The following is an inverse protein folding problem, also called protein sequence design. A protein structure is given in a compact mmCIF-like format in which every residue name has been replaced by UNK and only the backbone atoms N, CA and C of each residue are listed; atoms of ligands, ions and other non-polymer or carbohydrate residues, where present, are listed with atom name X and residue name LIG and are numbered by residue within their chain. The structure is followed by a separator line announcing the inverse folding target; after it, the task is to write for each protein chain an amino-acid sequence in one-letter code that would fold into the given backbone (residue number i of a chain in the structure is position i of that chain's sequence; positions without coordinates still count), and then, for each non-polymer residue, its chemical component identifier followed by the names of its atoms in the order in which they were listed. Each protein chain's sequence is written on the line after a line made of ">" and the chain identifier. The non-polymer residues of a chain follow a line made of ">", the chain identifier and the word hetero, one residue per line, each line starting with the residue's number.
data_IF_806058694146
#
_entry.id   IF_806058694146
#
_cell.length_a   1.000
_cell.length_b   1.000
_cell.length_c   1.000
_cell.angle_alpha   90.00
_cell.angle_beta   90.00
_cell.angle_gamma   90.00
#
_symmetry.space_group_name_H-M   'P 1'
#
loop_
_entity.id
_entity.type
_entity.pdbx_description
1 polymer ?
#
# COMPACT_ATOMS: atom_id res chain seq x y z
N UNK A 1 -40.16 -5.60 -40.96
CA UNK A 1 -39.36 -4.41 -39.12
C UNK A 1 -40.03 -4.40 -38.34
N UNK A 2 -39.70 -4.91 -37.24
CA UNK A 2 -40.04 -4.18 -35.86
C UNK A 2 -39.08 -4.80 -34.94
N UNK A 3 -37.40 -4.36 -34.56
CA UNK A 3 -36.03 -5.04 -34.10
C UNK A 3 -36.84 -4.62 -32.73
N UNK A 4 -37.01 -5.40 -31.40
CA UNK A 4 -37.34 -4.63 -30.45
C UNK A 4 -35.78 -4.63 -29.59
N UNK A 5 -35.72 -3.41 -29.22
CA UNK A 5 -34.27 -2.99 -28.54
C UNK A 5 -34.02 -3.34 -27.16
N UNK A 6 -33.00 -4.42 -26.94
CA UNK A 6 -32.89 -5.22 -25.36
C UNK A 6 -32.25 -3.79 -24.74
N UNK A 7 -32.50 -3.25 -23.68
CA UNK A 7 -31.95 -2.28 -22.80
C UNK A 7 -30.66 -3.09 -21.88
N UNK A 8 -29.59 -3.16 -22.13
CA UNK A 8 -28.36 -4.00 -21.42
C UNK A 8 -28.50 -2.42 -20.33
N UNK A 9 -28.70 -3.06 -19.03
CA UNK A 9 -28.61 -2.25 -17.82
C UNK A 9 -26.68 -2.74 -17.46
N UNK A 10 -25.87 -1.46 -17.64
CA UNK A 10 -24.88 -1.15 -17.28
C UNK A 10 -24.74 -1.50 -15.47
N UNK A 11 -23.94 -2.62 -15.52
CA UNK A 11 -23.79 -2.97 -13.97
C UNK A 11 -22.72 -1.97 -13.58
N UNK A 12 -22.60 -1.01 -13.06
CA UNK A 12 -21.09 -0.67 -12.09
C UNK A 12 -21.06 -1.15 -11.37
N UNK A 13 -20.20 -1.78 -11.49
CA UNK A 13 -19.49 -2.75 -10.57
C UNK A 13 -18.83 -1.86 -9.58
N UNK A 14 -19.32 -1.68 -8.35
CA UNK A 14 -18.36 -0.94 -7.18
C UNK A 14 -16.75 -0.63 -7.46
N UNK A 15 -16.41 0.55 -7.68
CA UNK A 15 -14.97 0.88 -8.09
C UNK A 15 -14.48 -0.41 -7.00
N UNK A 16 -13.78 -1.31 -6.54
CA UNK A 16 -13.49 -2.14 -5.69
C UNK A 16 -12.46 -1.38 -4.41
N UNK A 17 -12.29 -1.07 -3.72
CA UNK A 17 -11.63 0.05 -2.93
C UNK A 17 -10.20 -0.44 -2.83
N UNK A 18 -9.12 -0.31 -2.98
CA UNK A 18 -7.60 -0.83 -3.06
C UNK A 18 -7.49 -1.25 -1.58
N UNK A 19 -7.37 -2.47 -1.17
CA UNK A 19 -7.08 -2.88 0.03
C UNK A 19 -5.68 -3.26 0.29
N UNK A 20 -4.73 -2.84 1.33
CA UNK A 20 -3.24 -3.48 1.48
C UNK A 20 -2.82 -5.08 0.87
N UNK A 21 -3.78 -5.32 1.26
CA UNK A 21 -3.33 -6.92 0.58
C UNK A 21 -3.67 -7.17 -0.86
N UNK A 22 -5.12 -6.69 -1.79
CA UNK A 22 -5.12 -6.61 -2.79
C UNK A 22 -3.34 -5.93 -3.80
N UNK A 23 -3.21 -5.11 -3.12
CA UNK A 23 -1.92 -4.19 -3.81
C UNK A 23 -0.68 -5.25 -3.25
N UNK A 24 -0.27 -5.66 -2.29
CA UNK A 24 0.48 -6.32 -1.84
C UNK A 24 0.04 -7.51 -3.18
N UNK A 25 -0.54 -8.28 -3.41
CA UNK A 25 -1.36 -9.52 -4.35
C UNK A 25 -1.64 -10.96 -2.97
N UNK A 26 -1.33 -11.50 -4.14
CA UNK A 26 -1.94 -13.40 -3.37
C UNK A 26 -1.25 -13.60 -2.39
N UNK A 27 -1.66 -13.75 -1.38
CA UNK A 27 -0.67 -14.61 0.17
C UNK A 27 -0.21 -13.27 0.84
N UNK A 28 -0.41 -12.19 0.78
CA UNK A 28 0.21 -11.14 1.75
C UNK A 28 -0.62 -10.94 2.75
N UNK A 29 -0.63 -11.16 4.26
CA UNK A 29 -1.67 -10.21 4.94
C UNK A 29 -0.82 -9.06 5.65
N UNK A 30 -1.90 -8.29 6.00
CA UNK A 30 -1.66 -7.01 6.53
C UNK A 30 -0.95 -7.62 8.59
N UNK A 31 0.25 -7.42 8.79
CA UNK A 31 1.12 -7.65 10.09
C UNK A 31 1.12 -6.64 11.07
N UNK A 32 1.02 -5.32 10.48
CA UNK A 32 1.00 -4.08 11.31
C UNK A 32 0.66 -2.87 10.37
N UNK A 33 0.45 -2.32 10.84
CA UNK A 33 -0.04 -0.69 10.41
C UNK A 33 0.38 0.37 11.38
N UNK A 34 1.09 1.63 10.64
CA UNK A 34 0.67 2.94 11.23
C UNK A 34 0.01 4.24 10.62
N UNK A 35 -0.71 5.23 11.63
CA UNK A 35 -0.83 6.12 11.01
C UNK A 35 0.64 6.92 9.96
N UNK A 36 0.37 7.54 8.98
CA UNK A 36 1.60 8.79 8.70
C UNK A 36 0.74 9.74 8.37
N UNK A 37 0.34 11.05 9.34
CA UNK A 37 -0.01 11.97 9.80
C UNK A 37 -1.49 12.06 9.38
N UNK A 38 -2.20 12.71 9.09
CA UNK A 38 -3.79 12.38 9.41
C UNK A 38 -4.49 12.22 7.79
N UNK A 39 -3.53 11.56 7.37
CA UNK A 39 -4.11 11.85 5.91
C UNK A 39 -3.77 10.38 5.20
N UNK A 40 -2.80 9.67 5.85
CA UNK A 40 -2.85 8.56 5.18
C UNK A 40 -2.33 7.09 6.37
N UNK A 41 -2.07 5.86 5.89
CA UNK A 41 -1.82 4.96 6.68
C UNK A 41 -0.51 4.31 5.87
N UNK A 42 0.26 3.65 6.65
CA UNK A 42 1.40 2.83 6.16
C UNK A 42 1.12 1.38 6.84
N UNK A 43 1.14 0.38 6.22
CA UNK A 43 0.76 -0.94 5.97
C UNK A 43 1.81 -1.85 5.54
N UNK A 44 2.36 -2.92 6.49
CA UNK A 44 3.21 -4.12 6.51
C UNK A 44 2.48 -5.41 6.21
N UNK A 45 2.65 -5.80 5.69
CA UNK A 45 2.21 -6.85 4.81
C UNK A 45 3.35 -7.80 4.78
N UNK A 46 3.11 -9.03 5.19
CA UNK A 46 4.22 -10.24 5.02
C UNK A 46 3.34 -11.61 4.51
N UNK A 47 4.02 -12.22 3.57
CA UNK A 47 3.78 -13.54 3.00
C UNK A 47 4.61 -14.81 3.31
N UNK A 48 4.85 -15.97 3.47
CA UNK A 48 5.34 -17.01 3.73
C UNK A 48 6.41 -17.21 3.10
N UNK A 49 7.22 -17.26 3.65
CA UNK A 49 8.80 -17.38 3.23
C UNK A 49 9.60 -16.47 3.45
N UNK A 50 9.48 -15.34 4.07
CA UNK A 50 10.42 -14.41 4.14
C UNK A 50 10.08 -12.70 3.68
N UNK A 51 8.63 -12.78 2.47
CA UNK A 51 8.34 -12.01 1.39
C UNK A 51 7.64 -10.82 2.40
N UNK A 52 7.84 -9.70 2.41
CA UNK A 52 7.53 -8.59 3.23
C UNK A 52 7.30 -7.67 1.95
N UNK A 53 5.81 -6.82 2.31
CA UNK A 53 5.60 -5.73 1.51
C UNK A 53 5.17 -4.32 2.01
N UNK A 54 5.32 -3.13 1.40
CA UNK A 54 5.05 -2.08 2.09
C UNK A 54 4.33 -1.36 1.17
N UNK A 55 3.23 -0.73 1.43
CA UNK A 55 2.01 0.06 0.93
C UNK A 55 1.81 1.29 1.74
N UNK A 56 1.44 2.57 1.35
CA UNK A 56 1.18 3.90 2.05
C UNK A 56 -0.03 4.18 1.09
N UNK A 57 -1.02 4.09 1.83
CA UNK A 57 -2.98 4.53 1.81
C UNK A 57 -3.22 5.70 2.18
N UNK A 58 -4.05 7.01 1.02
CA UNK A 58 -5.05 7.48 1.55
C UNK A 58 -5.54 6.86 2.48
N UNK A 59 -6.19 7.98 3.59
CA UNK A 59 -7.81 7.82 4.44
C UNK A 59 -8.91 7.97 3.94
N UNK A 60 -8.74 8.98 3.08
CA UNK A 60 -10.10 9.39 2.25
C UNK A 60 -9.32 9.94 1.21
N UNK A 61 -9.59 9.63 0.22
CA UNK A 61 -9.11 9.49 -1.35
C UNK A 61 -10.09 10.84 -1.86
N UNK A 62 -9.59 12.12 -2.52
CA UNK A 62 -10.21 12.67 -3.31
C UNK A 62 -10.33 12.90 -4.69
N UNK A 63 -9.04 12.03 -5.16
CA UNK A 63 -9.39 11.74 -6.81
C UNK A 63 -7.66 13.15 -6.86
N UNK A 64 -7.60 13.92 -5.94
CA UNK A 64 -6.05 14.52 -6.54
C UNK A 64 -4.95 13.87 -6.32
N UNK A 65 -3.80 14.33 -6.80
CA UNK A 65 -2.76 13.33 -6.93
C UNK A 65 -1.65 14.21 -5.65
N UNK A 66 -1.34 13.49 -4.62
CA UNK A 66 -0.69 14.01 -3.02
C UNK A 66 0.70 12.96 -3.21
N UNK A 67 1.61 14.03 -2.52
CA UNK A 67 2.94 13.12 -2.71
C UNK A 67 2.91 12.21 -1.48
N UNK A 68 2.83 10.59 -2.25
CA UNK A 68 3.12 9.59 -0.61
C UNK A 68 3.96 8.86 -1.23
N UNK A 69 4.75 8.15 -0.16
CA UNK A 69 6.01 7.45 -0.25
C UNK A 69 5.69 6.38 0.90
N UNK A 70 6.19 5.01 0.28
CA UNK A 70 6.49 3.64 0.86
C UNK A 70 7.77 3.37 0.90
N UNK A 71 8.68 2.23 2.09
CA UNK A 71 10.08 2.50 2.03
C UNK A 71 9.91 0.96 2.64
N UNK A 72 10.95 0.20 2.52
CA UNK A 72 11.11 -1.10 3.29
C UNK A 72 12.38 -1.46 2.95
N UNK A 73 13.39 -1.47 3.86
CA UNK A 73 14.36 -2.33 3.89
C UNK A 73 14.33 -3.38 5.12
N UNK A 74 15.76 -5.01 4.50
CA UNK A 74 15.74 -5.57 5.70
C UNK A 74 17.26 -5.08 6.63
N UNK A 75 17.87 -5.21 7.74
CA UNK A 75 18.91 -5.04 8.33
C UNK A 75 19.89 -5.26 7.88
N UNK A 76 20.33 -4.63 7.70
CA UNK A 76 22.24 -4.23 6.61
C UNK A 76 22.03 -4.50 4.96
N UNK A 77 20.64 -4.16 4.86
CA UNK A 77 19.82 -4.19 2.67
C UNK A 77 20.02 -3.04 2.66
N UNK A 78 19.52 -2.92 1.00
CA UNK A 78 19.49 -1.16 1.05
C UNK A 78 18.11 -0.94 1.12
N UNK A 79 18.05 0.25 1.29
CA UNK A 79 16.30 1.03 0.87
C UNK A 79 15.55 0.75 0.07
N UNK A 80 14.54 0.11 -0.10
CA UNK A 80 13.52 -0.23 -1.21
C UNK A 80 12.39 0.99 -1.05
N UNK A 81 12.69 1.97 -2.10
CA UNK A 81 11.36 2.94 -1.66
C UNK A 81 10.41 3.08 -3.38
N UNK A 82 9.08 3.71 -2.53
CA UNK A 82 8.37 4.15 -3.89
C UNK A 82 8.19 5.59 -3.51
N UNK A 83 8.16 6.51 -4.27
CA UNK A 83 7.73 8.20 -3.33
C UNK A 83 7.24 8.82 -5.21
N UNK A 84 6.08 9.13 -5.01
CA UNK A 84 5.51 9.73 -6.28
C UNK A 84 4.17 10.49 -5.68
N UNK A 85 3.53 11.40 -7.03
CA UNK A 85 2.19 11.90 -6.83
C UNK A 85 0.79 10.90 -7.30
N UNK A 86 0.22 10.61 -5.86
CA UNK A 86 -0.89 9.58 -6.19
C UNK A 86 -1.97 9.42 -5.80
N UNK A 87 -3.00 9.32 -6.20
CA UNK A 87 -3.98 9.45 -6.07
C UNK A 87 -5.05 8.67 -4.70
N UNK A 88 -4.49 7.52 -4.49
CA UNK A 88 -4.98 6.39 -3.77
C UNK A 88 -3.80 5.66 -2.38
N UNK A 89 -2.15 5.67 -3.53
CA UNK A 89 -1.65 4.91 -2.62
C UNK A 89 -0.67 4.99 -3.06
N UNK A 90 1.29 4.98 -2.60
CA UNK A 90 2.10 4.44 -2.77
C UNK A 90 2.67 2.96 -2.84
N UNK A 91 3.12 2.32 -3.13
CA UNK A 91 3.84 1.06 -3.30
C UNK A 91 3.32 0.29 -4.48
N UNK A 92 3.59 -0.91 -3.94
CA UNK A 92 4.27 -2.46 -3.40
C UNK A 92 5.56 -2.08 -3.42
N UNK A 93 6.04 -1.76 -2.28
CA UNK A 93 7.77 -1.96 -2.45
C UNK A 93 7.67 -3.18 -1.49
N UNK A 94 8.23 -4.15 -2.33
CA UNK A 94 8.86 -5.60 -1.68
C UNK A 94 10.26 -5.90 -1.35
N UNK A 95 10.24 -6.77 -0.58
CA UNK A 95 11.61 -7.03 0.19
C UNK A 95 11.63 -8.69 0.11
N UNK A 96 12.50 -9.58 0.02
CA UNK A 96 12.72 -10.79 0.76
C UNK A 96 13.68 -10.60 1.59
N UNK A 97 13.26 -11.50 3.13
CA UNK A 97 14.05 -11.14 4.21
C UNK A 97 13.72 -12.05 4.91
N UNK A 98 14.48 -13.52 4.85
CA UNK A 98 14.11 -14.37 5.69
C UNK A 98 14.86 -14.30 6.59
N UNK A 99 14.21 -14.03 8.65
CA UNK A 99 15.06 -14.32 9.47
C UNK A 99 15.97 -13.12 9.54
N UNK A 100 15.06 -11.94 8.88
CA UNK A 100 15.71 -10.66 9.07
C UNK A 100 14.86 -9.60 9.59
N UNK A 101 15.25 -8.84 10.64
CA UNK A 101 14.44 -7.93 10.84
C UNK A 101 14.49 -6.70 9.77
N UNK A 102 13.06 -6.06 9.68
CA UNK A 102 12.81 -5.13 8.59
C UNK A 102 12.47 -3.37 9.03
N UNK A 103 12.82 -2.83 8.26
CA UNK A 103 12.81 -1.39 9.14
C UNK A 103 11.48 -0.99 7.80
N UNK A 104 10.22 -0.16 7.97
CA UNK A 104 9.23 0.21 7.00
C UNK A 104 8.69 1.42 7.29
N UNK A 105 8.38 2.29 6.39
CA UNK A 105 8.38 3.66 6.67
C UNK A 105 7.16 4.10 5.34
N UNK A 106 5.94 5.14 5.89
CA UNK A 106 5.57 6.37 4.91
C UNK A 106 5.91 7.59 5.58
N UNK A 107 5.04 8.54 3.84
CA UNK A 107 5.30 9.58 3.69
C UNK A 107 4.21 10.19 3.18
N UNK A 108 3.16 11.19 3.22
CA UNK A 108 2.12 12.27 2.78
C UNK A 108 2.46 13.18 2.80
N UNK A 109 2.70 14.06 1.92
CA UNK A 109 3.18 15.30 1.30
C UNK A 109 1.72 16.28 1.62
N UNK A 110 0.47 15.92 2.58
CA UNK A 110 -0.88 16.78 2.62
C UNK A 110 -0.46 17.29 3.57
N UNK A 111 0.21 16.80 4.60
CA UNK A 111 0.19 17.53 6.05
C UNK A 111 1.51 17.30 6.76
N UNK A 112 2.88 16.97 5.74
CA UNK A 112 3.98 16.10 6.18
C UNK A 112 3.87 15.29 6.84
N UNK A 113 3.23 14.05 7.10
CA UNK A 113 3.02 13.19 8.22
C UNK A 113 4.54 12.23 7.34
N UNK A 114 5.06 11.71 8.26
CA UNK A 114 5.44 10.57 8.26
C UNK A 114 5.83 9.78 9.29
N UNK A 115 6.14 7.87 8.91
CA UNK A 115 6.10 7.44 10.24
C UNK A 115 7.66 6.29 9.45
N UNK A 116 8.46 6.21 10.37
CA UNK A 116 9.32 5.09 10.39
C UNK A 116 9.32 4.17 12.05
N UNK A 117 9.55 2.34 11.46
CA UNK A 117 9.17 1.85 11.83
C UNK A 117 10.77 1.80 12.70
N UNK A 118 10.98 1.22 14.08
CA UNK A 118 12.02 0.40 14.45
C UNK A 118 12.41 -1.10 13.75
N UNK A 119 13.33 -0.98 14.23
CA UNK A 119 13.84 -2.57 13.37
C UNK A 119 13.05 -3.64 13.89
N UNK A 120 11.89 -4.26 13.52
CA UNK A 120 10.99 -5.38 13.97
C UNK A 120 10.95 -6.54 12.85
N UNK A 121 9.53 -7.42 12.98
CA UNK A 121 9.32 -8.41 12.31
C UNK A 121 10.06 -9.26 11.70
N UNK A 122 11.27 -9.75 12.40
CA UNK A 122 12.44 -10.52 12.24
C UNK A 122 12.59 -11.94 11.61
N UNK A 123 11.76 -12.63 11.07
CA UNK A 123 11.59 -13.88 10.47
C UNK A 123 10.74 -14.54 11.14
#
# INVERSE_FOLDING_TARGET
>A
MAMSAGIVGAMTSPASAATPAGICGAGYSVIDSHAVGAYATVYLLYKSGGDNCVVTLLKNPDGKKHQLGAYLRYKGGPMVKDVNNYTTYAGPVRVHAPSKCVEWSGLSGIDDGTYVSPWEHCG
#
